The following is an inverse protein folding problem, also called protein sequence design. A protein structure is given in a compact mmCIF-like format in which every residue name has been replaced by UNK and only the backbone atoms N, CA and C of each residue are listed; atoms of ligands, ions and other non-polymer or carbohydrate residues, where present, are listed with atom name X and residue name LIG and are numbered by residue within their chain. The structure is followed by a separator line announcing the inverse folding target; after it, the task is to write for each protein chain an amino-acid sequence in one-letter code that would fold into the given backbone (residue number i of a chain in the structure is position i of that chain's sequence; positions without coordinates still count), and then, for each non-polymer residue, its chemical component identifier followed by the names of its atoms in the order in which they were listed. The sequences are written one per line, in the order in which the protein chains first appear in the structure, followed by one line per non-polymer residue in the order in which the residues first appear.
data_IF_599093483545
#
_entry.id   IF_599093483545
#
_cell.length_a   1.000
_cell.length_b   1.000
_cell.length_c   1.000
_cell.angle_alpha   90.00
_cell.angle_beta   90.00
_cell.angle_gamma   90.00
#
_symmetry.space_group_name_H-M   'P 1'
#
loop_
_entity.id
_entity.type
_entity.pdbx_description
1 polymer ?
#
# COMPACT_ATOMS: atom_id res chain seq x y z
N UNK A 1 11.53 2.17 20.27
CA UNK A 1 12.32 1.26 19.46
C UNK A 1 11.30 0.43 18.99
N UNK A 2 10.49 0.42 17.97
CA UNK A 2 9.61 -0.78 17.14
C UNK A 2 10.70 -1.75 16.65
N UNK A 3 10.90 -2.46 17.60
CA UNK A 3 11.59 -4.09 16.52
C UNK A 3 10.53 -4.69 15.78
N UNK A 4 11.66 -4.64 14.36
CA UNK A 4 10.85 -5.41 12.97
C UNK A 4 10.56 -6.47 13.47
N UNK A 5 9.77 -7.45 13.22
CA UNK A 5 9.78 -9.13 13.28
C UNK A 5 11.12 -9.62 12.55
N UNK A 6 11.80 -10.33 13.09
CA UNK A 6 12.72 -11.13 12.50
C UNK A 6 12.14 -12.38 11.19
N UNK A 7 12.18 -11.50 9.65
CA UNK A 7 11.94 -12.49 9.19
C UNK A 7 12.20 -12.52 7.69
N UNK A 8 12.05 -13.23 6.47
CA UNK A 8 12.72 -13.40 5.32
C UNK A 8 12.38 -11.83 4.40
N UNK A 9 11.08 -11.53 4.95
CA UNK A 9 10.16 -10.73 4.42
C UNK A 9 10.85 -8.98 4.82
N UNK A 10 11.41 -9.05 5.92
CA UNK A 10 12.38 -8.27 6.13
C UNK A 10 13.67 -7.91 5.63
N UNK A 11 14.03 -8.96 5.43
CA UNK A 11 15.75 -8.96 4.36
C UNK A 11 15.27 -8.44 2.85
N UNK A 12 13.80 -9.06 2.62
CA UNK A 12 13.47 -8.79 1.19
C UNK A 12 13.00 -7.30 0.93
N UNK A 13 12.81 -6.69 1.83
CA UNK A 13 12.41 -5.12 1.97
C UNK A 13 13.90 -4.31 1.98
N UNK A 14 14.34 -4.64 2.98
CA UNK A 14 15.85 -4.10 3.22
C UNK A 14 16.67 -4.18 2.03
N UNK A 15 17.01 -4.87 1.06
CA UNK A 15 17.24 -5.38 -0.16
C UNK A 15 16.71 -4.37 -1.59
N UNK A 16 15.24 -4.31 -1.04
CA UNK A 16 15.05 -3.21 -2.25
C UNK A 16 15.08 -1.98 -1.85
N UNK A 17 15.27 -1.58 -0.73
CA UNK A 17 15.99 -0.07 0.27
C UNK A 17 17.07 -0.22 -0.42
N UNK A 18 18.12 -0.62 -0.57
CA UNK A 18 19.61 -0.80 -0.82
C UNK A 18 19.87 -0.60 -2.59
N UNK A 19 18.51 -1.48 -3.16
CA UNK A 19 18.90 -1.02 -4.65
C UNK A 19 18.33 0.41 -5.08
N UNK A 20 17.10 1.14 -4.38
CA UNK A 20 16.88 2.00 -4.60
C UNK A 20 15.45 2.08 -5.14
N UNK A 21 14.63 0.95 -5.16
CA UNK A 21 13.62 0.49 -5.68
C UNK A 21 12.59 0.67 -4.63
N UNK A 22 12.63 1.25 -3.25
CA UNK A 22 12.23 1.65 -2.13
C UNK A 22 12.89 2.58 -1.36
N UNK A 23 12.42 4.11 -1.93
CA UNK A 23 12.69 5.74 -1.38
C UNK A 23 12.28 5.71 0.13
N UNK A 24 12.87 5.38 1.27
CA UNK A 24 12.64 6.06 2.66
C UNK A 24 12.47 7.15 2.83
N UNK A 25 11.13 7.39 3.15
CA UNK A 25 11.59 9.03 3.79
C UNK A 25 11.29 8.94 5.17
N UNK A 26 12.12 10.06 5.46
CA UNK A 26 12.09 10.34 6.93
C UNK A 26 10.96 11.13 7.60
N UNK A 27 10.24 10.94 8.64
CA UNK A 27 9.44 12.14 9.03
C UNK A 27 9.94 13.28 9.56
N UNK A 28 9.28 14.61 9.47
CA UNK A 28 9.89 15.76 9.76
C UNK A 28 9.02 15.73 11.08
N UNK A 29 9.26 16.71 11.92
CA UNK A 29 8.60 17.25 13.31
C UNK A 29 7.01 17.38 13.14
N UNK A 30 6.58 18.19 11.83
CA UNK A 30 5.45 18.37 11.58
C UNK A 30 4.32 17.34 11.25
N UNK A 31 4.86 16.04 10.64
CA UNK A 31 4.35 14.31 10.23
C UNK A 31 4.59 13.77 11.75
N UNK A 32 5.38 14.10 12.67
CA UNK A 32 5.21 13.56 13.76
C UNK A 32 4.09 14.09 14.43
N UNK A 33 3.71 15.09 14.97
CA UNK A 33 2.91 15.66 15.36
C UNK A 33 1.19 15.36 14.78
N UNK A 34 1.24 14.98 13.65
CA UNK A 34 -0.02 15.20 13.06
C UNK A 34 -0.21 13.80 13.00
N UNK A 35 0.84 12.64 12.77
CA UNK A 35 0.95 11.29 13.23
C UNK A 35 0.41 11.15 14.60
N UNK A 36 0.34 11.76 15.56
CA UNK A 36 -0.07 11.67 16.52
C UNK A 36 -1.54 12.24 16.85
N UNK A 37 -2.17 13.18 16.34
CA UNK A 37 -3.43 13.54 16.64
C UNK A 37 -4.44 12.26 15.74
N UNK A 38 -4.04 11.58 14.86
CA UNK A 38 -4.52 11.10 14.19
C UNK A 38 -5.00 9.91 14.92
N UNK A 39 -6.50 9.18 14.84
CA UNK A 39 -6.90 7.86 15.71
C UNK A 39 -5.98 7.22 16.44
N UNK A 40 -6.28 6.41 17.68
CA UNK A 40 -5.38 5.70 18.47
C UNK A 40 -5.79 4.15 17.80
N UNK A 41 -6.85 4.37 17.08
CA UNK A 41 -7.47 2.70 16.47
C UNK A 41 -6.33 2.25 15.36
N UNK A 42 -5.91 3.52 14.97
CA UNK A 42 -4.64 3.07 13.66
C UNK A 42 -3.47 2.43 14.56
N UNK A 43 -2.29 1.70 13.84
CA UNK A 43 -1.33 1.79 13.98
C UNK A 43 -0.43 2.61 14.02
N UNK A 44 0.60 2.73 14.41
CA UNK A 44 1.72 4.17 14.44
C UNK A 44 1.85 4.06 12.59
N UNK A 45 2.61 2.27 12.00
CA UNK A 45 2.81 2.49 10.58
C UNK A 45 1.67 3.34 10.03
N UNK A 46 0.75 2.58 10.09
CA UNK A 46 -0.56 3.66 9.15
C UNK A 46 -0.54 5.19 9.80
N UNK A 47 -0.36 5.93 11.01
CA UNK A 47 -0.67 6.89 11.21
C UNK A 47 0.84 8.13 10.59
N UNK A 48 2.00 7.17 10.73
CA UNK A 48 2.98 7.74 9.99
C UNK A 48 3.02 7.91 8.58
N UNK A 49 2.60 6.74 8.47
CA UNK A 49 2.10 6.69 6.63
C UNK A 49 0.99 7.86 6.15
N UNK A 50 -0.04 8.04 6.63
CA UNK A 50 -0.74 9.03 6.12
C UNK A 50 -0.38 10.46 6.63
N UNK A 51 -0.11 10.57 7.86
CA UNK A 51 1.22 11.81 7.89
C UNK A 51 1.98 12.09 6.91
N UNK A 52 3.22 11.49 6.50
CA UNK A 52 3.61 11.29 5.10
C UNK A 52 3.26 11.71 4.04
N UNK A 53 2.24 11.08 3.66
CA UNK A 53 1.45 11.06 2.72
C UNK A 53 0.94 12.37 2.40
N UNK A 54 0.19 13.11 3.45
CA UNK A 54 -0.11 14.88 3.48
C UNK A 54 1.13 15.37 3.20
N UNK A 55 2.01 15.27 3.52
CA UNK A 55 3.36 16.65 3.76
C UNK A 55 4.09 16.20 1.95
N UNK A 56 4.04 14.67 1.71
CA UNK A 56 4.70 14.79 -0.05
C UNK A 56 3.50 14.57 -1.04
N UNK A 57 2.56 14.99 -0.27
CA UNK A 57 0.97 15.26 -1.45
C UNK A 57 1.22 14.13 -2.19
N UNK A 58 1.41 12.11 -2.16
CA UNK A 58 1.52 11.09 -2.50
C UNK A 58 0.18 10.63 -2.16
N UNK A 59 -0.14 8.89 -3.05
CA UNK A 59 -1.30 8.26 -2.51
C UNK A 59 -0.86 7.25 -1.60
N UNK A 60 -1.83 7.01 -1.41
CA UNK A 60 -1.37 5.66 0.45
C UNK A 60 -1.72 4.49 -0.16
N UNK A 61 -0.80 4.01 -0.06
CA UNK A 61 -0.59 2.13 -0.18
C UNK A 61 -1.60 1.83 0.95
N UNK A 62 -2.41 0.92 1.19
CA UNK A 62 -3.64 0.06 2.21
C UNK A 62 -4.21 -0.99 1.73
N UNK A 63 -3.98 -2.07 2.26
CA UNK A 63 -5.36 -3.25 1.98
C UNK A 63 -6.61 -2.81 3.18
N UNK A 64 -6.20 -2.27 3.95
CA UNK A 64 -7.22 -2.52 4.85
C UNK A 64 -8.05 -1.16 5.37
N UNK A 65 -9.01 -1.96 5.53
CA UNK A 65 -10.26 -0.81 5.13
C UNK A 65 -10.40 0.53 6.69
N UNK A 66 -9.68 0.06 8.07
CA UNK A 66 -9.81 1.26 8.56
C UNK A 66 -8.87 2.56 8.02
N UNK A 67 -7.66 2.24 7.88
CA UNK A 67 -6.74 3.57 7.47
C UNK A 67 -7.14 3.63 5.62
N UNK A 68 -7.79 2.88 4.95
CA UNK A 68 -8.89 3.60 3.79
C UNK A 68 -9.50 4.55 4.32
N UNK A 69 -10.28 3.97 5.26
CA UNK A 69 -11.77 4.63 5.66
C UNK A 69 -11.24 6.28 5.92
N UNK A 70 -10.20 6.49 6.81
CA UNK A 70 -9.74 7.56 7.50
C UNK A 70 -9.36 8.31 6.60
N UNK A 71 -8.06 7.81 5.43
CA UNK A 71 -7.10 8.58 4.54
C UNK A 71 -8.52 9.38 3.61
N UNK A 72 -9.44 8.44 2.81
CA UNK A 72 -10.61 9.11 2.49
C UNK A 72 -11.68 9.95 2.77
N UNK A 73 -11.36 9.86 4.14
CA UNK A 73 -11.75 10.99 4.98
C UNK A 73 -10.84 12.46 4.45
N UNK A 74 -10.38 12.35 5.06
CA UNK A 74 -9.15 13.34 5.01
C UNK A 74 -8.68 13.70 3.14
N UNK A 75 -9.33 13.29 2.25
CA UNK A 75 -9.47 13.60 0.85
C UNK A 75 -8.17 12.93 0.13
N UNK A 76 -7.76 12.00 0.45
CA UNK A 76 -6.36 11.29 -0.39
C UNK A 76 -6.84 10.46 -1.18
N UNK A 77 -5.86 10.21 -2.31
CA UNK A 77 -6.15 8.90 -2.64
C UNK A 77 -5.55 7.66 -2.74
N UNK A 78 -6.55 6.70 -2.76
CA UNK A 78 -6.12 5.31 -2.06
C UNK A 78 -5.75 3.92 -3.01
N UNK A 79 -4.64 3.32 -2.93
CA UNK A 79 -4.92 2.19 -3.96
C UNK A 79 -4.55 0.78 -2.31
N UNK A 80 -4.88 -0.12 -3.15
CA UNK A 80 -4.40 -1.20 -2.35
C UNK A 80 -3.48 -1.99 -3.56
N UNK A 81 -3.08 -3.40 -2.96
CA UNK A 81 -1.87 -4.06 -3.99
C UNK A 81 -2.80 -4.17 -5.07
N UNK A 82 -4.19 -4.81 -5.48
CA UNK A 82 -4.86 -5.29 -6.64
C UNK A 82 -4.99 -4.00 -7.34
N UNK A 83 -4.97 -2.94 -7.08
CA UNK A 83 -4.99 -1.67 -7.78
C UNK A 83 -3.74 -1.82 -8.83
N UNK A 84 -2.51 -1.74 -7.85
CA UNK A 84 -1.09 -1.82 -8.32
C UNK A 84 -0.94 -2.63 -8.86
N UNK A 85 -1.03 -3.88 -8.85
CA UNK A 85 -1.27 -5.36 -9.75
C UNK A 85 -1.70 -4.67 -11.30
N UNK A 86 -3.10 -3.99 -11.27
CA UNK A 86 -4.11 -3.82 -12.55
C UNK A 86 -3.13 -2.46 -13.15
N UNK A 87 -2.60 -1.76 -12.51
CA UNK A 87 -2.01 -0.64 -12.96
C UNK A 87 -0.50 -1.00 -13.93
N UNK A 88 0.18 -1.93 -13.00
CA UNK A 88 1.59 -2.68 -13.74
C UNK A 88 0.98 -3.04 -15.13
N UNK A 89 -0.07 -3.93 -15.11
CA UNK A 89 -0.77 -4.75 -16.07
C UNK A 89 -0.97 -3.59 -17.29
N UNK A 90 -1.78 -2.88 -16.88
CA UNK A 90 -2.44 -1.68 -17.91
C UNK A 90 -0.88 -0.82 -18.25
N UNK A 91 0.26 -0.78 -17.58
CA UNK A 91 1.18 -0.07 -18.02
C UNK A 91 2.39 -0.89 -18.70
N UNK A 92 1.94 -2.26 -18.99
CA UNK A 92 2.35 -3.25 -19.66
C UNK A 92 3.57 -3.83 -19.37
N UNK A 93 3.88 -3.50 -17.77
CA UNK A 93 4.85 -4.35 -16.85
C UNK A 93 4.32 -5.29 -16.34
N UNK A 94 3.81 -5.87 -16.76
CA UNK A 94 3.70 -7.48 -16.48
C UNK A 94 2.46 -8.13 -17.46
N UNK A 95 2.64 -9.55 -17.63
CA UNK A 95 1.80 -10.20 -18.72
C UNK A 95 0.16 -10.66 -17.78
N UNK A 96 -1.33 -10.90 -18.92
CA UNK A 96 -2.13 -11.08 -17.78
C UNK A 96 -1.96 -12.50 -17.37
N UNK A 97 -0.71 -13.66 -17.72
CA UNK A 97 -0.36 -14.84 -17.06
C UNK A 97 -0.09 -14.67 -15.65
N UNK A 98 1.01 -13.68 -15.62
CA UNK A 98 1.53 -13.08 -14.01
C UNK A 98 1.18 -12.16 -13.25
N UNK A 99 0.17 -11.34 -13.55
CA UNK A 99 -1.19 -11.03 -13.37
C UNK A 99 -2.20 -11.89 -12.19
N UNK A 100 -2.67 -13.00 -13.38
CA UNK A 100 -3.50 -13.90 -12.63
C UNK A 100 -2.85 -14.35 -11.69
N UNK A 101 -1.55 -15.66 -11.97
CA UNK A 101 -1.27 -16.04 -10.47
C UNK A 101 -0.74 -14.91 -9.64
N UNK A 102 -0.24 -13.56 -9.68
CA UNK A 102 -0.10 -12.86 -9.00
C UNK A 102 -1.35 -12.33 -7.51
N UNK A 103 -2.54 -12.36 -8.09
CA UNK A 103 -4.03 -12.50 -7.71
C UNK A 103 -4.29 -13.79 -7.28
N UNK A 104 -3.87 -14.79 -7.70
CA UNK A 104 -4.04 -16.03 -7.00
C UNK A 104 -3.65 -16.30 -5.53
N UNK A 105 -2.27 -15.84 -5.43
CA UNK A 105 -0.90 -15.69 -4.30
C UNK A 105 -2.00 -14.42 -3.37
N UNK A 106 -2.75 -13.67 -3.55
CA UNK A 106 -3.19 -12.70 -2.92
C UNK A 106 -4.03 -13.36 -1.90
N UNK A 107 -4.79 -14.29 -2.84
CA UNK A 107 -6.33 -15.07 -2.10
C UNK A 107 -5.73 -15.90 -0.84
N UNK A 108 -4.55 -15.87 -0.94
CA UNK A 108 -4.03 -16.85 0.66
C UNK A 108 -3.84 -15.81 1.59
N UNK A 109 -3.69 -14.68 1.60
CA UNK A 109 -3.14 -13.84 2.54
C UNK A 109 -4.24 -12.41 2.64
N UNK A 110 -4.85 -12.45 1.34
CA UNK A 110 -5.93 -11.03 1.61
C UNK A 110 -7.49 -11.71 0.80
N UNK A 111 -8.45 -11.17 1.88
CA UNK A 111 -9.50 -11.23 1.50
C UNK A 111 -9.80 -10.20 0.67
N UNK A 112 -10.55 -10.65 -0.25
CA UNK A 112 -11.35 -9.27 -1.36
C UNK A 112 -12.51 -10.22 -2.24
N UNK A 113 -13.56 -9.53 -2.97
CA UNK A 113 -14.67 -9.80 -3.32
C UNK A 113 -14.59 -10.33 -4.48
N UNK A 114 -15.37 -11.54 -5.31
CA UNK A 114 -15.21 -11.51 -6.59
C UNK A 114 -15.06 -10.67 -7.73
N UNK A 115 -16.16 -9.33 -7.41
CA UNK A 115 -15.98 -7.99 -8.16
C UNK A 115 -15.02 -8.01 -8.07
N UNK A 116 -14.22 -7.60 -7.21
CA UNK A 116 -13.09 -7.19 -7.07
C UNK A 116 -11.87 -7.53 -8.17
N UNK A 117 -11.92 -9.12 -7.71
CA UNK A 117 -11.14 -10.06 -8.41
C UNK A 117 -11.17 -10.13 -10.46
N UNK A 118 -12.28 -10.10 -10.87
CA UNK A 118 -13.19 -9.71 -12.08
C UNK A 118 -12.45 -8.45 -12.42
N UNK A 119 -13.05 -7.02 -11.85
CA UNK A 119 -12.41 -6.00 -11.80
C UNK A 119 -10.67 -5.51 -12.47
N UNK A 120 -10.09 -6.78 -11.58
CA UNK A 120 -8.81 -6.56 -11.04
C UNK A 120 -7.91 -7.22 -13.07
N UNK A 121 -8.83 -8.23 -12.88
CA UNK A 121 -8.23 -9.28 -14.30
C UNK A 121 -8.96 -8.90 -15.22
N UNK A 122 -10.19 -7.91 -15.57
CA UNK A 122 -10.65 -7.42 -16.90
C UNK A 122 -9.51 -7.01 -17.84
N UNK A 123 -9.94 -6.86 -19.16
CA UNK A 123 -8.82 -5.94 -19.87
C UNK A 123 -9.83 -4.49 -19.87
N UNK A 124 -10.28 -4.10 -19.42
CA UNK A 124 -11.74 -2.78 -19.48
C UNK A 124 -10.59 -1.57 -19.27
N UNK A 125 -10.42 -1.08 -20.28
CA UNK A 125 -9.66 0.23 -20.01
C UNK A 125 -10.55 1.72 -19.89
N UNK A 126 -11.51 1.61 -18.93
CA UNK A 126 -11.57 2.96 -18.20
C UNK A 126 -10.79 4.22 -17.57
#
# INVERSE_FOLDING_TARGET
MLKAKKSNRVDRIKKCIEKGQIKVIKSTQKDIEYAESLPKALGPGERYAIAICISEKCLIVTDDLKPRKIAKELGLDVIGTLGILRLARKRNLIGKNELRQSVEMLHEVLYFTDDLEEWVLSDNTT
#
